data_IF_636554669246
#
_entry.id   IF_636554669246
#
_cell.length_a   1.000
_cell.length_b   1.000
_cell.length_c   1.000
_cell.angle_alpha   90.00
_cell.angle_beta   90.00
_cell.angle_gamma   90.00
#
_symmetry.space_group_name_H-M   'P 1'
#
loop_
_entity.id
_entity.type
_entity.pdbx_description
1 polymer ?
#
# COMPACT_ATOMS: atom_id res chain seq x y z
N UNK A 1 20.12 -8.53 -17.55
CA UNK A 1 19.31 -9.35 -16.27
C UNK A 1 18.43 -10.03 -16.12
N UNK A 2 17.34 -9.73 -16.83
CA UNK A 2 16.07 -10.03 -17.17
C UNK A 2 16.05 -11.30 -18.42
N UNK A 3 16.57 -10.49 -19.47
CA UNK A 3 16.71 -11.39 -20.90
C UNK A 3 18.06 -12.94 -20.12
N UNK A 4 18.80 -12.58 -19.34
CA UNK A 4 19.44 -13.93 -19.00
C UNK A 4 19.75 -14.02 -17.37
N UNK A 5 18.26 -14.17 -17.12
CA UNK A 5 17.77 -14.94 -15.97
C UNK A 5 19.39 -14.30 -14.70
N UNK A 6 19.35 -13.29 -14.44
CA UNK A 6 20.20 -13.10 -13.36
C UNK A 6 19.79 -12.13 -12.18
N UNK A 7 19.65 -12.99 -10.90
CA UNK A 7 18.94 -12.13 -9.82
C UNK A 7 19.11 -10.61 -9.55
N UNK A 8 17.76 -10.19 -9.31
CA UNK A 8 17.52 -8.51 -9.11
C UNK A 8 16.51 -8.12 -7.63
N UNK A 9 17.96 -7.21 -7.13
CA UNK A 9 16.73 -6.97 -5.76
C UNK A 9 15.97 -6.03 -6.46
N UNK A 10 14.35 -6.02 -5.81
CA UNK A 10 13.69 -4.98 -5.86
C UNK A 10 13.18 -4.74 -4.68
N UNK A 11 13.36 -3.11 -3.98
CA UNK A 11 13.34 -2.53 -2.76
C UNK A 11 11.51 -1.82 -3.11
N UNK A 12 10.33 -2.47 -2.40
CA UNK A 12 9.31 -2.18 -2.03
C UNK A 12 9.27 -1.22 -1.38
N UNK A 13 8.52 -0.06 -1.29
CA UNK A 13 8.39 1.21 -0.44
C UNK A 13 6.75 1.17 0.00
N UNK A 14 6.50 0.72 1.10
CA UNK A 14 5.19 0.25 1.77
C UNK A 14 4.89 0.80 3.16
N UNK A 15 4.23 1.14 3.20
CA UNK A 15 3.60 1.62 4.50
C UNK A 15 2.84 0.97 5.27
N UNK A 16 3.17 0.14 6.22
CA UNK A 16 2.27 -0.50 7.53
C UNK A 16 1.23 0.31 8.23
N UNK A 17 -0.64 0.02 7.80
CA UNK A 17 -1.16 1.05 8.43
C UNK A 17 -1.41 0.67 10.40
N UNK A 18 -1.74 -0.99 10.23
CA UNK A 18 -1.83 -1.22 11.44
C UNK A 18 -0.55 -1.32 12.35
N UNK A 19 -0.70 -1.85 13.75
CA UNK A 19 0.60 -1.82 14.91
C UNK A 19 1.12 -3.39 14.01
N UNK A 20 2.57 -3.24 15.24
CA UNK A 20 3.29 -4.33 14.38
C UNK A 20 2.64 -5.79 15.15
N UNK A 21 1.96 -5.80 16.10
CA UNK A 21 1.24 -6.94 16.40
C UNK A 21 0.27 -6.34 17.22
N UNK A 22 -0.43 -7.62 17.71
CA UNK A 22 -1.79 -7.70 18.66
C UNK A 22 -1.47 -6.34 19.93
N UNK A 23 -0.09 -6.89 20.75
CA UNK A 23 0.56 -6.10 21.86
C UNK A 23 0.94 -4.84 21.47
N UNK A 24 1.08 -4.34 20.40
CA UNK A 24 1.93 -3.06 20.13
C UNK A 24 1.08 -1.85 19.73
N UNK A 25 1.39 -0.98 21.04
CA UNK A 25 1.21 0.40 20.97
C UNK A 25 1.81 1.02 19.92
N UNK A 26 1.54 1.03 18.61
CA UNK A 26 2.27 1.83 17.75
C UNK A 26 1.88 3.61 17.97
N UNK A 27 1.31 3.93 18.18
CA UNK A 27 0.89 5.56 18.59
C UNK A 27 2.28 5.94 19.36
N UNK A 28 2.73 5.49 20.23
CA UNK A 28 4.04 6.16 20.97
C UNK A 28 4.86 6.18 20.25
N UNK A 29 5.16 5.48 18.90
CA UNK A 29 6.54 5.90 18.04
C UNK A 29 6.26 6.38 16.73
N UNK A 30 5.04 6.55 16.15
CA UNK A 30 4.43 6.83 14.87
C UNK A 30 3.13 8.46 14.98
N UNK A 31 2.97 9.16 14.51
CA UNK A 31 1.39 9.75 14.01
C UNK A 31 0.52 8.71 13.71
N UNK A 32 -0.32 9.08 14.51
CA UNK A 32 -1.50 7.84 13.66
C UNK A 32 -2.33 8.68 12.45
N UNK A 33 -2.56 10.35 13.04
CA UNK A 33 -2.64 11.30 12.27
C UNK A 33 -1.77 11.09 10.44
N UNK A 34 -0.69 11.46 10.33
CA UNK A 34 0.11 10.86 9.38
C UNK A 34 -0.51 9.63 8.65
N UNK A 35 -0.49 8.52 9.50
CA UNK A 35 -0.87 7.16 8.94
C UNK A 35 -2.09 6.77 8.18
N UNK A 36 -3.33 7.95 8.69
CA UNK A 36 -4.53 7.61 8.69
C UNK A 36 -4.69 8.48 7.12
N UNK A 37 -3.90 9.84 7.46
CA UNK A 37 -4.01 10.54 6.08
C UNK A 37 -3.12 9.86 4.70
N UNK A 38 -2.33 8.85 4.91
CA UNK A 38 -1.17 8.01 4.19
C UNK A 38 -2.68 7.20 3.73
N UNK A 39 -3.20 6.59 4.36
CA UNK A 39 -3.92 5.79 4.48
C UNK A 39 -5.09 6.11 3.29
N UNK A 40 -5.21 7.29 3.16
CA UNK A 40 -6.55 7.99 2.97
C UNK A 40 -6.00 8.35 1.28
N UNK A 41 -4.82 8.78 1.29
CA UNK A 41 -4.38 9.50 -0.43
C UNK A 41 -3.47 8.36 -1.60
N UNK A 42 -2.63 7.25 -0.72
CA UNK A 42 -2.13 6.36 -1.32
C UNK A 42 -2.37 4.70 -1.30
N UNK A 43 -3.97 4.76 -0.78
CA UNK A 43 -4.56 3.09 -0.40
C UNK A 43 -4.13 2.43 -2.30
N UNK A 44 -3.37 1.25 -2.14
CA UNK A 44 -3.43 0.20 -3.17
C UNK A 44 -4.82 -0.52 -3.47
N UNK A 45 -5.99 -0.37 -3.07
CA UNK A 45 -6.97 -0.79 -3.38
C UNK A 45 -8.04 0.32 -3.92
N UNK A 46 -7.84 1.01 -3.34
CA UNK A 46 -8.59 2.73 -3.94
C UNK A 46 -7.86 2.86 -5.37
N UNK A 47 -6.29 3.10 -5.43
CA UNK A 47 -5.69 3.16 -7.01
C UNK A 47 -5.74 2.26 -7.80
N UNK A 48 -6.48 0.73 -7.56
CA UNK A 48 -6.57 -0.41 -8.31
C UNK A 48 -7.51 -0.08 -8.94
N UNK A 49 -8.54 -0.04 -8.02
CA UNK A 49 -10.08 0.35 -8.30
C UNK A 49 -10.39 1.33 -9.37
N UNK A 50 -9.72 2.64 -9.33
CA UNK A 50 -9.78 3.47 -10.09
C UNK A 50 -9.31 3.28 -11.28
N UNK A 51 -8.69 2.47 -11.38
CA UNK A 51 -7.70 2.61 -12.80
C UNK A 51 -8.39 1.79 -13.40
N UNK A 52 -9.48 0.78 -12.90
CA UNK A 52 -9.90 -0.58 -13.91
C UNK A 52 -11.13 0.54 -13.78
N UNK A 53 -11.99 0.91 -13.17
CA UNK A 53 -13.04 1.99 -13.72
C UNK A 53 -12.98 2.51 -14.87
N UNK A 54 -11.99 3.55 -14.78
CA UNK A 54 -11.42 4.14 -16.36
C UNK A 54 -11.61 3.43 -17.21
N UNK A 55 -10.73 2.20 -17.33
CA UNK A 55 -10.55 0.78 -18.36
C UNK A 55 -11.71 0.21 -18.11
N UNK A 56 -13.45 0.58 -18.14
CA UNK A 56 -14.55 -0.25 -18.06
C UNK A 56 -14.26 -1.46 -17.16
N UNK A 57 -13.65 -1.71 -16.55
CA UNK A 57 -13.07 -2.79 -16.19
C UNK A 57 -13.40 -3.29 -14.72
N UNK A 58 -14.36 -2.22 -14.45
CA UNK A 58 -14.93 -2.60 -12.74
C UNK A 58 -16.40 -1.98 -12.73
N UNK A 59 -17.00 -2.36 -11.75
CA UNK A 59 -18.16 -1.95 -11.77
C UNK A 59 -18.73 -2.18 -10.20
N UNK A 60 -19.56 -1.14 -9.80
CA UNK A 60 -19.89 -1.04 -8.02
C UNK A 60 -20.78 -2.10 -7.72
N UNK A 61 -21.23 -3.68 -8.06
CA UNK A 61 -21.78 -4.59 -8.03
C UNK A 61 -20.84 -5.58 -7.41
#
# INVERSE_FOLDING_TARGET
AVNENKPILIEVMVDRFGPHLTSDDSSAYRSEEKMRHHAKTIDPIERVRRYMDVRGCWNNE
#
